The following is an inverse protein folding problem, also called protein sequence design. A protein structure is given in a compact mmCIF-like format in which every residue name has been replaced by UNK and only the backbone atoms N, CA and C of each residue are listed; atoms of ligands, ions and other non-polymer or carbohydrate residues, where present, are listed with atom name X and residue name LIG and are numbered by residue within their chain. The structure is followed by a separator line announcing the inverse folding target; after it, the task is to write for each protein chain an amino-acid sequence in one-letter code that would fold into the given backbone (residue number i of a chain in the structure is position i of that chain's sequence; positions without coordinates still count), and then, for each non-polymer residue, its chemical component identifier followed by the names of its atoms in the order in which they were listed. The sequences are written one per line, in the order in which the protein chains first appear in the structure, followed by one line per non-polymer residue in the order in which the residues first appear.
data_IF_198347399716
#
_entry.id   IF_198347399716
#
_cell.length_a   1.000
_cell.length_b   1.000
_cell.length_c   1.000
_cell.angle_alpha   90.00
_cell.angle_beta   90.00
_cell.angle_gamma   90.00
#
_symmetry.space_group_name_H-M   'P 1'
#
loop_
_entity.id
_entity.type
_entity.pdbx_description
1 polymer ?
#
# COMPACT_ATOMS: atom_id res chain seq x y z
N UNK A 1 -8.56 33.69 21.71
CA UNK A 1 -9.28 32.63 20.64
C UNK A 1 -7.27 32.14 20.60
N UNK A 2 -6.57 33.66 19.98
CA UNK A 2 -5.26 33.38 19.75
C UNK A 2 -4.66 32.63 20.41
N UNK A 3 -4.01 32.67 21.83
CA UNK A 3 -3.28 31.86 22.76
C UNK A 3 -3.67 30.91 22.65
N UNK A 4 -4.97 30.26 22.76
CA UNK A 4 -5.48 28.53 22.60
C UNK A 4 -4.98 28.08 21.95
N UNK A 5 -5.14 28.55 20.25
CA UNK A 5 -4.38 28.22 19.22
C UNK A 5 -2.85 27.79 18.94
N UNK A 6 -2.44 28.92 19.47
CA UNK A 6 -0.45 28.34 19.58
C UNK A 6 -0.32 27.13 20.82
N UNK A 7 -0.82 27.26 21.80
CA UNK A 7 -0.84 26.25 22.90
C UNK A 7 -1.28 24.93 22.47
N UNK A 8 -2.42 24.72 21.34
CA UNK A 8 -2.93 23.41 20.71
C UNK A 8 -1.67 23.15 19.41
N UNK A 9 -1.02 24.01 19.03
CA UNK A 9 0.19 23.93 17.94
C UNK A 9 1.23 23.57 18.51
N UNK A 10 1.34 23.71 19.92
CA UNK A 10 2.89 23.44 20.65
C UNK A 10 2.24 22.20 20.91
N UNK A 11 1.38 21.38 21.67
CA UNK A 11 0.80 20.23 22.31
C UNK A 11 0.99 19.20 20.93
N UNK A 12 0.09 19.83 19.68
CA UNK A 12 0.37 18.85 18.90
C UNK A 12 1.94 18.47 18.33
N UNK A 13 2.27 19.60 18.06
CA UNK A 13 3.84 19.65 17.83
C UNK A 13 4.68 18.44 18.54
N UNK A 14 4.42 18.60 20.21
CA UNK A 14 5.27 17.78 21.09
C UNK A 14 4.49 16.31 21.15
N UNK A 15 3.56 15.91 20.83
CA UNK A 15 2.94 15.10 20.64
C UNK A 15 3.35 13.80 19.91
N UNK A 16 4.11 12.19 20.82
CA UNK A 16 4.28 11.51 20.28
C UNK A 16 3.02 10.55 19.31
N UNK A 17 2.16 11.27 19.26
CA UNK A 17 0.68 10.71 19.14
C UNK A 17 0.54 11.09 17.22
N UNK A 18 1.29 12.09 16.55
CA UNK A 18 1.62 12.38 15.46
C UNK A 18 3.15 12.39 15.48
N UNK A 19 3.14 11.25 14.24
CA UNK A 19 4.36 10.84 13.44
C UNK A 19 4.91 11.65 11.89
N UNK A 20 4.52 12.31 11.52
CA UNK A 20 4.38 13.08 10.49
C UNK A 20 5.03 13.77 10.50
N UNK A 21 6.37 14.00 9.63
CA UNK A 21 7.52 14.54 9.99
C UNK A 21 6.99 16.17 9.43
N UNK A 22 6.08 16.77 8.55
CA UNK A 22 5.57 18.14 8.37
C UNK A 22 4.70 18.17 9.13
N UNK A 23 5.24 19.80 9.63
CA UNK A 23 3.27 20.45 10.59
C UNK A 23 2.71 20.59 9.75
N UNK A 24 2.40 20.63 8.91
CA UNK A 24 1.05 20.88 8.22
C UNK A 24 0.21 19.22 8.45
N UNK A 25 0.73 18.34 8.32
CA UNK A 25 0.33 17.27 8.26
C UNK A 25 0.10 16.95 9.73
N UNK A 26 0.77 16.67 10.41
CA UNK A 26 0.42 16.99 11.92
C UNK A 26 -0.80 17.74 12.52
N UNK A 27 -0.99 18.99 11.80
CA UNK A 27 -2.19 19.68 11.92
C UNK A 27 -3.01 19.59 11.74
N UNK A 28 -3.30 19.21 10.47
CA UNK A 28 -4.40 18.47 9.68
C UNK A 28 -5.02 16.89 10.40
N UNK A 29 -3.92 15.97 10.37
CA UNK A 29 -3.89 14.66 11.51
C UNK A 29 -4.93 15.23 12.95
N UNK A 30 -4.49 16.28 13.20
CA UNK A 30 -4.99 16.85 14.74
C UNK A 30 -6.49 17.55 14.91
N UNK A 31 -6.68 17.71 13.29
CA UNK A 31 -8.05 18.37 12.99
C UNK A 31 -8.10 20.35 13.20
N UNK A 32 -6.98 20.63 13.43
CA UNK A 32 -6.22 22.21 13.49
C UNK A 32 -6.67 22.69 11.67
N UNK A 33 -6.12 21.64 11.08
CA UNK A 33 -6.10 22.22 9.30
C UNK A 33 -7.54 21.15 8.75
N UNK A 34 -7.68 21.67 7.99
CA UNK A 34 -8.79 20.91 6.77
C UNK A 34 -8.07 19.79 6.16
N UNK A 35 -8.76 18.76 5.83
CA UNK A 35 -7.91 17.82 6.08
C UNK A 35 -7.87 18.01 4.12
N UNK A 36 -9.16 18.44 3.42
CA UNK A 36 -8.95 18.56 1.92
C UNK A 36 -7.84 19.77 1.73
N UNK A 37 -7.31 19.63 0.90
CA UNK A 37 -5.64 20.36 0.62
C UNK A 37 -4.19 19.87 1.13
N UNK A 38 -4.04 19.45 2.19
CA UNK A 38 -3.31 18.97 2.59
C UNK A 38 -2.87 17.44 2.80
N UNK A 39 -2.55 16.68 1.91
CA UNK A 39 -2.10 15.43 2.01
C UNK A 39 -1.29 14.73 2.68
N UNK A 40 -1.79 13.92 3.83
CA UNK A 40 -1.01 13.90 4.29
C UNK A 40 0.13 12.39 4.49
N UNK A 41 -0.08 12.05 2.95
CA UNK A 41 0.05 10.42 3.19
C UNK A 41 0.57 10.43 1.56
N UNK A 42 1.26 11.66 1.03
CA UNK A 42 1.88 11.22 -0.47
C UNK A 42 3.01 10.98 -0.60
N UNK A 43 3.32 10.31 -1.51
CA UNK A 43 4.67 9.86 -2.24
C UNK A 43 5.06 9.96 -3.63
N UNK A 44 6.52 10.66 -3.40
CA UNK A 44 6.98 11.16 -5.10
C UNK A 44 7.49 10.13 -5.90
N UNK A 45 7.48 10.02 -6.88
CA UNK A 45 7.93 9.74 -8.31
C UNK A 45 9.24 10.75 -8.33
N UNK A 46 10.38 10.31 -8.06
CA UNK A 46 11.57 11.63 -8.77
C UNK A 46 11.95 11.24 -10.26
N UNK A 47 11.53 12.23 -11.13
CA UNK A 47 12.05 11.92 -12.41
C UNK A 47 13.59 12.52 -12.67
N UNK A 48 13.84 12.75 -11.55
CA UNK A 48 15.55 12.95 -11.97
C UNK A 48 16.02 13.13 -10.23
N UNK A 49 17.61 13.18 -10.39
CA UNK A 49 18.36 13.11 -9.36
C UNK A 49 18.95 14.11 -8.52
N UNK A 50 18.18 14.42 -7.03
CA UNK A 50 17.95 15.46 -6.64
C UNK A 50 19.31 15.92 -6.11
N UNK A 51 20.73 14.51 -5.85
CA UNK A 51 21.68 14.93 -6.25
C UNK A 51 22.47 15.73 -6.83
N UNK A 52 22.06 15.76 -8.04
CA UNK A 52 22.86 16.69 -9.19
C UNK A 52 21.85 18.25 -8.98
N UNK A 53 20.82 17.84 -8.86
CA UNK A 53 20.08 19.01 -8.45
C UNK A 53 20.78 20.46 -7.08
N UNK A 54 21.33 19.75 -6.27
CA UNK A 54 21.68 20.64 -5.20
C UNK A 54 20.32 20.77 -3.96
N UNK A 55 19.40 20.77 -4.46
CA UNK A 55 17.87 21.58 -3.64
C UNK A 55 16.47 19.87 -4.35
N UNK A 56 16.13 19.67 -3.17
CA UNK A 56 14.85 18.92 -3.20
C UNK A 56 14.02 19.77 -4.80
N UNK A 57 13.44 18.41 -5.42
CA UNK A 57 12.68 18.76 -6.59
C UNK A 57 11.61 19.52 -6.33
N UNK A 58 10.82 20.30 -6.79
CA UNK A 58 9.29 20.53 -6.68
C UNK A 58 8.71 20.24 -8.47
N UNK A 59 9.59 20.63 -9.71
CA UNK A 59 8.70 19.85 -10.70
C UNK A 59 9.19 18.91 -10.90
N UNK A 60 10.22 18.24 -11.24
CA UNK A 60 10.65 17.03 -11.83
C UNK A 60 10.48 15.96 -10.82
N UNK A 61 8.97 15.70 -10.05
CA UNK A 61 8.42 14.83 -9.50
C UNK A 61 6.80 14.33 -9.59
N UNK A 62 6.35 13.49 -9.87
CA UNK A 62 4.78 12.87 -9.97
C UNK A 62 4.68 12.72 -8.32
N UNK A 63 3.58 13.16 -7.87
CA UNK A 63 3.31 13.00 -6.37
C UNK A 63 1.77 12.17 -6.31
N UNK A 64 1.61 11.50 -5.17
CA UNK A 64 0.21 10.45 -5.29
C UNK A 64 0.19 9.97 -4.27
N UNK A 65 -0.90 10.19 -3.52
CA UNK A 65 -1.15 9.61 -2.35
C UNK A 65 -0.78 8.19 -2.20
N UNK A 66 0.01 7.57 -1.20
CA UNK A 66 0.37 6.22 -0.86
C UNK A 66 -0.46 4.92 -1.38
N UNK A 67 -2.01 4.84 -0.78
CA UNK A 67 -2.90 4.02 -1.59
C UNK A 67 -3.12 3.79 -3.07
N UNK A 68 -2.56 4.79 -4.00
CA UNK A 68 -2.45 4.93 -5.20
C UNK A 68 -0.70 4.68 -5.54
N UNK A 69 0.04 5.20 -4.98
CA UNK A 69 1.51 5.38 -5.56
C UNK A 69 1.87 3.99 -5.09
N UNK A 70 1.83 3.32 -4.25
CA UNK A 70 2.04 1.75 -4.17
C UNK A 70 1.56 0.54 -4.96
N UNK A 71 0.50 1.15 -6.12
CA UNK A 71 0.63 0.02 -7.33
C UNK A 71 1.09 1.19 -8.59
N UNK A 72 0.95 2.24 -8.74
CA UNK A 72 1.00 3.02 -9.90
C UNK A 72 2.44 3.47 -10.14
N UNK A 73 3.54 3.48 -9.02
CA UNK A 73 4.75 3.90 -8.91
C UNK A 73 5.87 2.66 -8.62
N UNK A 74 4.79 1.47 -8.22
CA UNK A 74 5.91 0.38 -7.92
C UNK A 74 7.11 -0.19 -9.32
N UNK A 75 8.05 -1.03 -9.09
CA UNK A 75 8.87 -0.44 -9.74
C UNK A 75 8.96 -1.43 -10.95
N UNK A 76 9.11 -1.06 -12.39
CA UNK A 76 8.56 -2.05 -13.29
C UNK A 76 7.08 -1.26 -14.73
N UNK A 77 6.64 -0.33 -13.11
CA UNK A 77 5.60 0.34 -14.08
C UNK A 77 5.75 1.63 -14.73
N UNK A 78 4.83 2.16 -15.29
CA UNK A 78 5.34 3.25 -16.62
C UNK A 78 4.21 4.45 -16.16
N UNK A 79 5.08 5.75 -16.09
CA UNK A 79 4.01 6.57 -16.16
C UNK A 79 4.39 7.79 -17.16
N UNK A 80 3.55 8.63 -17.49
CA UNK A 80 3.08 9.45 -18.53
C UNK A 80 3.43 10.74 -17.85
N UNK A 81 3.66 11.83 -18.33
CA UNK A 81 4.51 13.27 -17.60
C UNK A 81 4.91 14.16 -18.63
N UNK A 82 4.02 15.18 -19.04
CA UNK A 82 4.71 16.18 -20.01
C UNK A 82 5.01 15.41 -21.72
N UNK A 83 3.89 14.37 -21.88
CA UNK A 83 4.02 13.81 -23.14
C UNK A 83 5.07 12.69 -23.20
N UNK A 84 5.49 12.68 -21.66
CA UNK A 84 7.40 11.72 -22.06
C UNK A 84 6.71 10.24 -20.92
N UNK A 85 7.11 9.30 -21.41
CA UNK A 85 7.06 8.13 -20.86
C UNK A 85 8.19 7.80 -19.57
N UNK A 86 7.86 7.49 -18.30
CA UNK A 86 8.84 7.06 -17.34
C UNK A 86 8.39 5.94 -16.73
N UNK A 87 9.40 5.02 -16.38
CA UNK A 87 9.31 3.75 -15.20
C UNK A 87 10.37 4.03 -14.26
N UNK A 88 9.14 3.18 -13.34
CA UNK A 88 10.01 3.56 -12.30
C UNK A 88 10.86 2.19 -11.86
N UNK A 89 12.13 2.19 -11.74
CA UNK A 89 12.95 1.43 -10.46
C UNK A 89 12.87 0.55 -9.82
N UNK A 90 12.71 1.78 -8.48
CA UNK A 90 12.84 1.32 -7.50
C UNK A 90 12.59 2.34 -6.45
N UNK A 91 12.82 2.27 -4.71
CA UNK A 91 12.21 3.20 -3.96
C UNK A 91 13.44 3.98 -3.44
N UNK A 92 13.26 5.34 -3.73
CA UNK A 92 13.83 5.86 -2.25
C UNK A 92 12.99 7.02 -2.34
N UNK A 93 13.80 7.69 -1.42
CA UNK A 93 13.35 9.19 -0.59
C UNK A 93 14.69 10.03 0.12
N UNK A 94 14.56 11.38 -0.66
CA UNK A 94 15.75 12.19 -0.32
C UNK A 94 15.45 12.87 1.14
N UNK A 95 16.77 13.48 1.73
CA UNK A 95 16.71 14.35 2.69
C UNK A 95 17.77 15.47 2.34
N UNK A 96 17.08 16.30 3.05
CA UNK A 96 18.45 17.49 2.88
C UNK A 96 19.22 17.53 4.32
N UNK A 97 20.39 17.62 4.16
CA UNK A 97 21.72 17.66 5.25
C UNK A 97 21.98 19.13 4.86
N UNK A 98 21.58 20.03 6.30
CA UNK A 98 21.54 21.13 6.42
C UNK A 98 22.92 21.72 6.54
N UNK A 99 23.75 20.29 7.26
CA UNK A 99 25.09 21.33 7.83
C UNK A 99 25.84 21.09 6.73
N UNK A 100 26.00 19.93 5.54
CA UNK A 100 26.86 19.96 4.51
C UNK A 100 25.89 20.47 2.76
N UNK A 101 24.83 21.46 3.53
CA UNK A 101 24.30 21.41 1.98
C UNK A 101 24.08 20.58 0.95
N UNK A 102 24.10 19.26 1.80
CA UNK A 102 23.97 18.06 0.69
C UNK A 102 22.25 16.94 0.58
N UNK A 103 21.87 16.64 -0.58
CA UNK A 103 20.93 15.93 -0.58
C UNK A 103 21.68 14.32 -0.65
N UNK A 104 20.81 13.78 0.46
CA UNK A 104 20.93 11.97 0.06
C UNK A 104 20.02 11.57 0.35
N UNK A 105 20.23 10.27 -0.06
CA UNK A 105 18.86 9.20 0.30
C UNK A 105 18.38 8.95 1.64
N UNK A 106 17.63 8.68 2.00
CA UNK A 106 17.21 8.68 3.55
C UNK A 106 17.64 7.03 3.57
N UNK A 107 18.02 6.68 4.75
CA UNK A 107 18.12 5.00 5.34
C UNK A 107 17.28 4.32 5.03
N UNK A 108 15.76 4.72 5.44
CA UNK A 108 15.00 4.22 5.51
C UNK A 108 14.10 4.11 4.43
N UNK A 109 13.87 4.13 3.38
CA UNK A 109 13.30 4.59 2.31
C UNK A 109 12.30 3.52 1.90
N UNK A 110 12.55 2.57 2.69
CA UNK A 110 11.81 0.90 2.45
C UNK A 110 10.73 1.41 3.03
N UNK A 111 10.91 1.63 5.08
CA UNK A 111 10.26 1.56 5.94
C UNK A 111 9.48 -0.07 6.27
N UNK A 112 10.75 -0.79 6.80
CA UNK A 112 9.95 -2.08 6.68
C UNK A 112 9.29 -2.56 7.91
N UNK A 113 8.00 -2.83 7.86
CA UNK A 113 7.73 -3.64 9.24
C UNK A 113 7.86 -4.75 9.95
N UNK A 114 7.94 -5.20 11.12
CA UNK A 114 8.02 -5.85 11.65
C UNK A 114 7.51 -7.19 11.45
N UNK A 115 5.99 -6.73 11.15
CA UNK A 115 5.35 -7.86 10.85
C UNK A 115 5.18 -8.28 9.53
N UNK A 116 5.24 -9.47 9.03
CA UNK A 116 5.65 -10.18 7.80
C UNK A 116 3.99 -10.47 7.18
N UNK A 117 4.16 -10.18 6.05
CA UNK A 117 2.43 -11.07 4.97
C UNK A 117 2.84 -12.53 5.33
N UNK A 118 1.92 -13.40 5.82
CA UNK A 118 1.83 -14.53 5.44
C UNK A 118 1.06 -14.92 4.51
N UNK A 119 1.58 -15.58 3.19
CA UNK A 119 1.12 -16.27 1.76
C UNK A 119 0.60 -18.02 2.33
N UNK A 120 -0.11 -18.50 1.66
CA UNK A 120 -0.29 -19.68 1.43
C UNK A 120 -0.15 -19.65 -0.45
N UNK A 121 0.56 -20.33 -0.70
CA UNK A 121 1.01 -20.91 -1.87
C UNK A 121 -0.26 -21.68 -3.00
N UNK A 122 -0.77 -22.47 -1.70
CA UNK A 122 -1.76 -23.34 -2.28
C UNK A 122 -3.25 -22.78 -2.40
N UNK A 123 -3.82 -22.23 -1.41
CA UNK A 123 -4.88 -21.55 -1.42
C UNK A 123 -4.94 -20.18 -1.87
N UNK A 124 -4.09 -19.14 -1.65
CA UNK A 124 -3.45 -17.93 -1.57
C UNK A 124 -4.31 -16.81 -0.73
N UNK A 125 -4.56 -17.79 0.53
CA UNK A 125 -5.33 -17.34 1.91
C UNK A 125 -3.66 -16.13 2.00
N UNK A 126 -3.86 -14.85 2.82
CA UNK A 126 -2.96 -14.22 3.22
C UNK A 126 -3.25 -12.97 4.30
N UNK A 127 -2.76 -12.94 5.35
CA UNK A 127 -2.96 -12.22 6.04
C UNK A 127 -1.55 -11.22 6.76
N UNK A 128 -1.93 -9.79 7.54
CA UNK A 128 -0.86 -9.46 8.04
C UNK A 128 -0.85 -10.11 9.11
N UNK A 129 0.18 -10.54 10.39
CA UNK A 129 0.13 -11.08 11.48
C UNK A 129 0.64 -10.61 12.54
N UNK A 130 0.29 -9.92 13.72
CA UNK A 130 1.43 -9.04 14.85
C UNK A 130 2.69 -9.66 14.93
N UNK A 131 2.26 -11.12 16.32
CA UNK A 131 3.54 -11.02 16.57
C UNK A 131 4.02 -12.45 16.69
N UNK A 132 3.32 -13.74 15.82
CA UNK A 132 3.73 -14.88 15.83
C UNK A 132 3.27 -15.63 14.82
N UNK A 133 4.29 -14.88 13.26
CA UNK A 133 4.03 -15.58 12.04
C UNK A 133 3.10 -17.45 11.77
N UNK A 134 1.57 -17.05 11.14
CA UNK A 134 1.60 -18.08 11.54
C UNK A 134 2.11 -19.31 10.12
N UNK A 135 2.62 -20.71 10.72
CA UNK A 135 3.41 -21.47 10.08
C UNK A 135 2.45 -22.15 9.11
N UNK A 136 1.55 -22.94 9.38
CA UNK A 136 0.25 -23.00 8.95
C UNK A 136 -0.69 -22.63 8.38
N UNK A 137 -1.94 -22.61 7.26
CA UNK A 137 -2.87 -21.86 6.63
C UNK A 137 -4.05 -22.30 7.47
N UNK A 138 -4.95 -21.48 8.00
CA UNK A 138 -5.99 -21.29 8.69
C UNK A 138 -6.91 -22.78 7.40
N UNK A 139 -6.95 -22.07 6.50
CA UNK A 139 -7.83 -22.46 5.17
C UNK A 139 -7.23 -24.32 4.81
N UNK A 140 -6.18 -24.39 4.70
CA UNK A 140 -5.52 -25.22 3.63
C UNK A 140 -4.53 -26.13 4.40
N UNK A 141 -4.06 -26.10 5.81
CA UNK A 141 -3.47 -26.77 6.32
C UNK A 141 -1.72 -26.40 6.11
N UNK A 142 -1.80 -26.28 4.88
CA UNK A 142 -0.45 -25.96 4.28
C UNK A 142 0.45 -25.40 4.53
N UNK A 143 1.87 -25.13 4.73
CA UNK A 143 2.89 -24.24 4.71
C UNK A 143 2.48 -23.01 4.35
N UNK A 144 2.83 -21.63 5.14
CA UNK A 144 2.82 -20.41 4.62
C UNK A 144 4.12 -19.86 3.78
N UNK A 145 4.20 -19.07 3.88
CA UNK A 145 5.08 -18.34 2.65
C UNK A 145 5.33 -17.18 3.72
N UNK A 146 6.81 -16.44 4.23
CA UNK A 146 6.39 -15.08 5.15
C UNK A 146 7.53 -14.13 4.19
N UNK A 147 6.27 -13.38 3.88
CA UNK A 147 7.41 -11.80 2.83
C UNK A 147 7.63 -10.57 3.89
N UNK A 148 8.36 -10.20 4.03
CA UNK A 148 9.07 -8.75 4.67
C UNK A 148 7.74 -7.66 3.51
N UNK A 149 7.22 -7.27 4.40
CA UNK A 149 6.21 -5.96 4.05
C UNK A 149 6.74 -4.25 4.52
N UNK A 150 6.63 -3.41 3.34
CA UNK A 150 7.15 -2.33 3.51
C UNK A 150 6.00 -0.84 3.12
N UNK A 151 6.61 -0.22 3.47
CA UNK A 151 5.39 1.33 3.35
C UNK A 151 6.74 2.24 2.85
N UNK A 152 6.49 1.98 1.41
CA UNK A 152 7.38 3.44 0.30
C UNK A 152 7.48 4.35 0.61
N UNK A 153 8.90 5.06 1.01
CA UNK A 153 8.55 6.80 1.05
C UNK A 153 8.63 7.50 0.14
N UNK A 154 8.90 6.75 -0.86
CA UNK A 154 9.38 7.36 -2.57
C UNK A 154 9.52 6.09 -3.08
N UNK A 155 9.49 6.72 -4.16
CA UNK A 155 9.93 6.06 -5.50
C UNK A 155 10.53 6.58 -6.27
N UNK A 156 11.81 6.20 -7.72
CA UNK A 156 12.15 6.56 -8.74
C UNK A 156 12.21 6.20 -10.00
N UNK A 157 12.59 6.49 -10.99
CA UNK A 157 13.14 6.25 -12.45
C UNK A 157 14.48 5.84 -12.83
N UNK A 158 14.79 5.39 -13.50
CA UNK A 158 16.15 5.15 -14.21
C UNK A 158 16.53 6.85 -14.87
N UNK A 159 17.34 7.73 -14.24
CA UNK A 159 18.31 8.85 -14.20
C UNK A 159 18.75 8.94 -15.77
N UNK A 160 19.49 7.55 -15.78
CA UNK A 160 20.40 7.57 -17.13
C UNK A 160 19.78 7.27 -18.33
N UNK A 161 18.18 6.88 -18.11
CA UNK A 161 17.47 6.67 -19.34
C UNK A 161 16.96 7.84 -19.47
N UNK A 162 17.05 8.34 -21.22
CA UNK A 162 16.03 9.32 -21.86
C UNK A 162 14.76 8.89 -21.38
N UNK A 163 13.79 9.47 -20.97
CA UNK A 163 12.20 9.05 -21.43
C UNK A 163 11.87 9.27 -22.77
N UNK A 164 11.14 8.28 -23.43
CA UNK A 164 10.49 7.92 -24.25
C UNK A 164 9.11 8.90 -24.87
N UNK A 165 9.12 9.48 -25.70
CA UNK A 165 8.06 10.28 -26.20
C UNK A 165 6.69 9.38 -26.02
N UNK A 166 5.76 10.31 -25.21
CA UNK A 166 4.39 9.64 -25.65
C UNK A 166 3.45 9.00 -27.26
N UNK A 167 3.68 7.67 -27.68
CA UNK A 167 2.93 7.68 -28.52
C UNK A 167 1.57 7.14 -28.99
N UNK A 168 0.77 7.14 -27.30
CA UNK A 168 -0.54 6.85 -27.19
C UNK A 168 -0.93 5.36 -27.10
N UNK A 169 0.55 4.71 -26.55
CA UNK A 169 0.98 3.34 -26.04
C UNK A 169 1.42 3.47 -24.83
N UNK A 170 1.17 2.89 -23.53
CA UNK A 170 2.17 2.58 -22.55
C UNK A 170 1.54 1.36 -21.77
N UNK A 171 2.90 1.08 -21.13
CA UNK A 171 2.51 -0.57 -20.09
C UNK A 171 1.90 -0.03 -19.21
N UNK A 172 0.61 0.26 -19.49
CA UNK A 172 -0.22 0.61 -17.99
C UNK A 172 -0.86 -0.87 -17.42
N UNK A 173 -0.39 -0.76 -16.61
CA UNK A 173 -0.03 -2.51 -15.89
C UNK A 173 -0.65 -2.07 -14.48
N UNK A 174 -1.92 -2.36 -13.44
CA UNK A 174 -2.26 -1.68 -12.74
C UNK A 174 -2.49 -3.10 -11.19
N UNK A 175 -1.55 -3.48 -11.05
CA UNK A 175 -1.80 -4.40 -9.84
C UNK A 175 -2.80 -3.83 -8.96
N UNK A 176 -4.29 -4.65 -8.48
CA UNK A 176 -5.17 -3.60 -7.57
C UNK A 176 -4.53 -4.35 -5.94
N UNK A 177 -4.29 -3.20 -5.14
CA UNK A 177 -4.25 -3.49 -4.18
C UNK A 177 -5.11 -4.57 -3.43
N UNK A 178 -4.80 -5.90 -2.86
CA UNK A 178 -5.31 -6.10 -2.06
C UNK A 178 -5.84 -6.07 -0.44
N UNK A 179 -6.78 -5.56 -0.32
CA UNK A 179 -7.40 -5.06 1.30
C UNK A 179 -7.49 -6.28 2.19
N UNK A 180 -7.05 -5.93 3.42
CA UNK A 180 -6.64 -6.75 4.15
C UNK A 180 -6.65 -6.33 5.57
N UNK A 181 -7.31 -7.05 6.62
CA UNK A 181 -8.02 -6.51 7.93
C UNK A 181 -6.58 -7.03 8.65
N UNK A 182 -6.18 -6.29 9.32
CA UNK A 182 -5.21 -5.80 10.09
C UNK A 182 -5.59 -7.19 11.68
N UNK A 183 -6.63 -6.87 12.72
CA UNK A 183 -7.29 -7.43 13.54
C UNK A 183 -8.82 -7.48 13.53
N UNK A 184 -9.39 -8.50 13.46
CA UNK A 184 -10.88 -8.79 14.09
C UNK A 184 -11.56 -8.46 15.71
N UNK A 185 -10.18 -8.39 16.29
CA UNK A 185 -10.18 -8.06 17.73
C UNK A 185 -11.43 -6.92 17.98
N UNK A 186 -11.40 -6.14 17.02
CA UNK A 186 -12.08 -4.83 17.28
C UNK A 186 -13.04 -4.46 16.64
N UNK A 187 -13.84 -5.92 16.21
CA UNK A 187 -15.03 -5.45 15.44
C UNK A 187 -15.77 -6.67 17.27
N UNK A 188 -16.82 -5.39 17.54
CA UNK A 188 -17.08 -5.89 18.79
C UNK A 188 -18.93 -5.71 18.55
N UNK A 189 -18.98 -5.29 17.62
CA UNK A 189 -20.55 -5.37 17.36
C UNK A 189 -20.80 -6.15 16.41
N UNK A 190 -21.61 -6.96 16.12
CA UNK A 190 -22.50 -7.51 15.39
C UNK A 190 -23.90 -7.68 15.44
N UNK A 191 -24.67 -7.49 14.29
CA UNK A 191 -26.07 -8.52 14.15
C UNK A 191 -26.05 -9.38 12.89
N UNK A 192 -27.11 -10.26 13.27
CA UNK A 192 -27.43 -11.30 12.18
C UNK A 192 -28.65 -10.77 11.35
N UNK A 193 -28.52 -10.98 9.78
CA UNK A 193 -29.39 -10.52 9.11
C UNK A 193 -29.79 -11.93 8.45
N UNK A 194 -30.96 -12.93 8.20
CA UNK A 194 -31.13 -14.03 7.40
C UNK A 194 -30.20 -15.09 7.73
N UNK A 195 -29.06 -15.29 7.07
CA UNK A 195 -27.94 -16.36 6.88
C UNK A 195 -26.53 -15.47 7.00
N UNK A 196 -26.63 -14.42 7.49
CA UNK A 196 -25.67 -13.37 7.05
C UNK A 196 -24.81 -12.96 8.59
N UNK A 197 -23.93 -12.44 8.86
CA UNK A 197 -23.60 -12.02 10.22
C UNK A 197 -22.66 -10.64 9.54
N UNK A 198 -22.87 -9.86 10.04
CA UNK A 198 -22.63 -8.56 10.03
C UNK A 198 -22.24 -8.03 11.22
N UNK A 199 -20.43 -7.74 11.66
CA UNK A 199 -19.41 -7.22 12.17
C UNK A 199 -19.20 -6.24 11.96
N UNK A 200 -19.06 -4.50 13.06
CA UNK A 200 -18.93 -3.31 12.59
C UNK A 200 -17.56 -2.87 13.88
N UNK A 201 -16.39 -2.05 13.33
CA UNK A 201 -15.90 -1.67 14.48
C UNK A 201 -16.85 -0.22 15.41
N UNK A 202 -16.44 -0.34 16.40
CA UNK A 202 -16.88 0.76 17.57
C UNK A 202 -16.78 2.22 17.06
N UNK A 203 -15.35 2.54 16.64
CA UNK A 203 -15.09 3.62 16.23
C UNK A 203 -14.01 3.61 15.10
N UNK A 204 -14.24 4.42 14.31
CA UNK A 204 -13.26 4.45 13.00
C UNK A 204 -11.71 4.15 13.23
N UNK A 205 -11.46 4.94 14.35
CA UNK A 205 -9.68 4.80 14.98
C UNK A 205 -9.73 3.57 15.62
N UNK A 206 -10.29 2.39 15.45
CA UNK A 206 -9.94 0.98 15.87
C UNK A 206 -9.95 0.01 14.84
N UNK A 207 -10.06 0.40 13.58
CA UNK A 207 -10.45 -0.58 12.41
C UNK A 207 -9.04 0.39 11.54
N UNK A 208 -8.22 -0.89 11.84
CA UNK A 208 -7.12 -0.78 10.74
C UNK A 208 -6.67 -1.57 9.27
N UNK A 209 -6.68 -1.02 8.31
CA UNK A 209 -6.87 -1.80 7.30
C UNK A 209 -5.29 -1.85 6.37
N UNK A 210 -5.09 -2.68 6.28
CA UNK A 210 -3.92 -2.52 5.20
C UNK A 210 -4.04 -2.94 3.54
N UNK A 211 -3.75 -1.65 2.82
CA UNK A 211 -3.79 -2.12 0.98
C UNK A 211 -2.52 -2.64 1.00
N UNK A 212 -2.69 -3.67 0.54
CA UNK A 212 -1.13 -5.07 -0.12
C UNK A 212 -0.77 -5.14 -1.59
N UNK A 213 0.06 -4.75 -1.73
CA UNK A 213 0.34 -4.34 -3.49
C UNK A 213 1.67 -5.79 -3.19
N UNK A 214 1.34 -7.01 -4.00
CA UNK A 214 2.47 -7.96 -3.71
C UNK A 214 2.53 -8.82 -4.80
N UNK A 215 2.64 -7.86 -5.70
CA UNK A 215 2.98 -7.94 -7.20
C UNK A 215 2.26 -9.11 -7.98
N UNK A 216 1.11 -9.61 -7.72
CA UNK A 216 0.34 -10.96 -7.82
C UNK A 216 1.04 -11.94 -7.49
N UNK A 217 1.77 -11.72 -6.38
CA UNK A 217 2.03 -13.29 -5.96
C UNK A 217 4.01 -13.23 -6.13
N UNK A 218 4.04 -12.22 -7.38
CA UNK A 218 5.87 -12.72 -7.25
C UNK A 218 6.37 -11.84 -6.59
N UNK A 219 5.96 -10.80 -5.86
CA UNK A 219 6.90 -9.55 -4.94
C UNK A 219 7.68 -8.63 -5.67
N UNK A 220 8.32 -7.93 -4.78
CA UNK A 220 8.98 -7.25 -5.58
C UNK A 220 10.37 -7.69 -4.80
N UNK A 221 11.35 -8.03 -6.00
CA UNK A 221 12.85 -8.25 -5.45
C UNK A 221 13.81 -6.70 -5.55
N UNK A 222 14.07 -6.34 -3.99
CA UNK A 222 14.92 -5.01 -4.16
C UNK A 222 16.16 -5.20 -3.73
N UNK A 223 17.04 -4.67 -3.89
CA UNK A 223 18.11 -4.87 -3.67
C UNK A 223 18.97 -3.27 -3.34
N UNK A 224 19.87 -2.93 -2.77
CA UNK A 224 20.61 -1.66 -2.57
C UNK A 224 21.71 -1.40 -3.45
N UNK A 225 21.71 -0.53 -3.81
CA UNK A 225 22.57 0.34 -4.56
C UNK A 225 23.90 1.06 -3.75
N UNK A 226 25.21 1.52 -4.16
CA UNK A 226 26.20 1.73 -3.69
C UNK A 226 25.54 3.30 -3.01
N UNK A 227 24.45 3.63 -4.03
CA UNK A 227 24.09 5.35 -3.53
C UNK A 227 22.63 5.26 -2.36
N UNK A 228 22.94 3.85 -1.74
CA UNK A 228 21.64 3.41 -0.91
C UNK A 228 20.00 3.63 -1.32
N UNK A 229 20.18 3.24 -2.85
CA UNK A 229 18.86 3.69 -3.12
C UNK A 229 17.95 2.08 -3.32
N UNK A 230 17.18 1.68 -3.17
CA UNK A 230 16.33 0.41 -3.68
C UNK A 230 15.99 0.01 -4.66
N UNK A 231 16.60 -0.37 -5.30
CA UNK A 231 16.38 -1.21 -6.87
C UNK A 231 15.41 -2.46 -7.37
N UNK A 232 14.62 -2.60 -8.10
CA UNK A 232 14.49 -4.27 -8.66
C UNK A 232 15.23 -4.30 -10.06
N UNK A 233 16.15 -5.42 -10.15
CA UNK A 233 16.49 -5.87 -11.11
C UNK A 233 15.50 -5.98 -12.30
N UNK A 234 14.55 -6.49 -12.02
CA UNK A 234 13.72 -6.65 -12.76
C UNK A 234 12.75 -5.59 -13.45
N UNK A 235 12.96 -4.46 -12.96
CA UNK A 235 12.98 -3.39 -13.63
C UNK A 235 13.64 -2.53 -14.74
N UNK A 236 14.53 -3.30 -14.46
CA UNK A 236 16.09 -2.30 -15.38
C UNK A 236 15.54 -2.87 -16.87
N UNK A 237 16.36 -2.59 -17.39
CA UNK A 237 16.60 -2.86 -18.95
C UNK A 237 18.33 -3.36 -18.89
N UNK A 238 18.30 -4.52 -19.64
CA UNK A 238 19.66 -4.79 -20.28
C UNK A 238 20.75 -3.85 -21.36
N UNK A 239 21.83 -3.98 -20.65
CA UNK A 239 22.69 -4.60 -20.08
C UNK A 239 22.77 -3.91 -19.09
N UNK A 240 21.81 -3.04 -18.19
CA UNK A 240 22.26 -2.84 -17.10
C UNK A 240 21.54 -3.70 -15.77
N UNK A 241 20.51 -4.05 -16.08
CA UNK A 241 19.98 -4.97 -15.38
C UNK A 241 20.98 -6.45 -14.84
N UNK A 242 21.80 -6.77 -15.81
CA UNK A 242 22.98 -8.02 -15.73
C UNK A 242 24.34 -7.29 -15.04
N UNK A 243 24.66 -6.04 -15.44
CA UNK A 243 26.12 -5.43 -14.64
C UNK A 243 25.38 -4.80 -13.46
N UNK A 244 24.55 -4.26 -12.95
CA UNK A 244 24.17 -3.65 -11.37
C UNK A 244 24.57 -4.31 -10.51
N UNK A 245 25.43 -3.54 -9.48
CA UNK A 245 25.83 -4.77 -8.14
C UNK A 245 24.95 -4.11 -7.23
N UNK A 246 24.34 -5.34 -6.68
CA UNK A 246 22.88 -4.88 -5.85
C UNK A 246 23.42 -5.89 -4.34
N UNK A 247 23.30 -4.78 -3.62
CA UNK A 247 23.28 -5.70 -1.57
C UNK A 247 21.94 -6.25 -1.11
N UNK A 248 22.05 -7.36 -0.36
CA UNK A 248 21.10 -7.50 0.21
C UNK A 248 19.77 -7.71 -0.20
N UNK A 249 19.34 -8.37 -1.65
CA UNK A 249 18.40 -8.49 -2.61
C UNK A 249 17.57 -9.22 -1.36
N UNK A 250 16.28 -8.51 -1.63
CA UNK A 250 15.56 -9.37 -1.02
C UNK A 250 13.57 -9.10 -1.41
N UNK A 251 12.97 -9.86 -0.84
CA UNK A 251 11.25 -9.82 -1.59
C UNK A 251 10.65 -9.29 -0.94
N UNK A 252 9.90 -8.51 -0.74
CA UNK A 252 8.74 -7.19 -0.53
C UNK A 252 7.57 -7.13 -1.18
N UNK A 253 6.60 -6.91 -0.26
CA UNK A 253 5.39 -6.90 -1.11
C UNK A 253 5.10 -4.93 -0.35
N UNK A 254 4.64 -4.31 -0.96
CA UNK A 254 4.20 -2.56 -0.46
C UNK A 254 3.02 -2.73 0.44
N UNK A 255 2.78 -1.85 1.11
CA UNK A 255 1.56 -1.74 2.05
C UNK A 255 1.60 0.03 2.57
N UNK A 256 0.16 -0.25 2.47
CA UNK A 256 -0.23 1.48 2.63
C UNK A 256 -1.46 1.12 3.40
N UNK A 257 -0.95 1.23 4.70
CA UNK A 257 -1.86 1.05 6.35
C UNK A 257 -2.76 2.31 6.32
N UNK A 258 -4.06 2.53 6.84
CA UNK A 258 -5.38 2.94 7.00
C UNK A 258 -5.90 2.65 8.59
N UNK A 259 -6.43 3.77 9.29
CA UNK A 259 -6.93 3.50 9.97
C UNK A 259 -8.63 3.73 9.43
N UNK A 260 -9.83 3.15 9.97
CA UNK A 260 -10.83 3.66 9.25
C UNK A 260 -12.34 2.62 9.91
N UNK A 261 -13.19 3.03 9.76
CA UNK A 261 -14.61 2.73 9.53
C UNK A 261 -14.43 1.28 9.15
N UNK A 262 -14.43 0.02 9.42
CA UNK A 262 -14.78 -1.37 8.68
C UNK A 262 -16.08 -2.03 9.32
N UNK A 263 -16.39 -2.99 8.15
CA UNK A 263 -17.93 -3.38 7.89
C UNK A 263 -17.31 -4.56 7.87
N UNK A 264 -17.82 -5.80 7.64
CA UNK A 264 -17.32 -7.02 7.39
C UNK A 264 -18.78 -7.85 7.71
N UNK A 265 -18.74 -8.79 6.46
CA UNK A 265 -19.90 -9.48 6.44
C UNK A 265 -19.07 -11.12 5.84
N UNK A 266 -20.05 -11.65 6.50
CA UNK A 266 -20.07 -13.32 6.81
C UNK A 266 -21.32 -14.12 6.64
N UNK A 267 -20.96 -15.08 5.67
CA UNK A 267 -22.61 -15.80 5.50
C UNK A 267 -22.17 -17.44 6.43
N UNK A 268 -23.45 -16.97 7.16
CA UNK A 268 -23.30 -18.46 7.90
C UNK A 268 -23.51 -19.63 7.54
N UNK A 269 -24.90 -19.59 6.69
CA UNK A 269 -25.45 -20.68 5.95
C UNK A 269 -25.31 -20.69 4.69
N UNK A 270 -24.94 -21.59 3.88
CA UNK A 270 -24.95 -22.01 2.41
C UNK A 270 -25.62 -22.92 2.68
N UNK A 271 -26.76 -23.30 1.01
CA UNK A 271 -27.12 -24.02 0.31
C UNK A 271 -26.22 -25.53 0.37
N UNK A 272 -26.72 -27.07 0.66
CA UNK A 272 -25.74 -28.21 0.88
C UNK A 272 -25.02 -28.37 -0.91
N UNK A 273 -26.03 -27.73 -1.60
CA UNK A 273 -25.37 -27.91 -3.11
C UNK A 273 -24.48 -26.45 -3.63
N UNK A 274 -23.85 -25.63 -2.94
CA UNK A 274 -22.93 -25.02 -2.96
C UNK A 274 -21.93 -24.78 -2.27
N UNK A 275 -20.68 -25.36 -2.75
CA UNK A 275 -19.62 -25.95 -2.35
C UNK A 275 -19.11 -24.33 -1.69
N UNK A 276 -18.47 -23.49 -0.86
CA UNK A 276 -17.84 -22.54 -0.27
C UNK A 276 -16.24 -22.83 0.21
N UNK A 277 -15.87 -24.11 0.19
CA UNK A 277 -14.40 -24.50 0.55
C UNK A 277 -13.56 -24.27 -1.04
N UNK A 278 -12.20 -23.69 -0.20
CA UNK A 278 -11.45 -23.01 -0.99
C UNK A 278 -10.40 -24.33 -1.55
N UNK A 279 -10.85 -25.44 -1.30
CA UNK A 279 -10.04 -27.05 -1.60
C UNK A 279 -10.94 -27.58 -1.93
N UNK A 280 -11.60 -27.46 -2.55
CA UNK A 280 -12.34 -28.83 -3.34
C UNK A 280 -11.77 -29.05 -5.24
N UNK A 281 -10.90 -30.32 -4.79
CA UNK A 281 -10.17 -30.95 -6.24
C UNK A 281 -9.35 -30.09 -6.91
N UNK A 282 -7.83 -29.20 -6.78
CA UNK A 282 -7.08 -28.35 -7.58
C UNK A 282 -7.43 -26.82 -7.82
N UNK A 283 -7.62 -26.53 -6.72
CA UNK A 283 -7.38 -24.95 -7.12
C UNK A 283 -8.17 -24.43 -7.92
N UNK A 284 -9.38 -25.08 -8.65
CA UNK A 284 -9.93 -23.93 -9.50
C UNK A 284 -11.10 -23.43 -8.89
N UNK A 285 -12.19 -23.87 -7.52
CA UNK A 285 -12.68 -23.72 -6.59
C UNK A 285 -12.57 -22.73 -6.00
N UNK A 286 -10.96 -22.21 -5.70
CA UNK A 286 -10.70 -20.88 -4.82
C UNK A 286 -10.84 -19.66 -5.62
N UNK A 287 -10.46 -19.91 -6.81
CA UNK A 287 -10.44 -18.58 -7.56
C UNK A 287 -11.96 -18.37 -7.89
N UNK A 288 -12.98 -19.47 -8.13
CA UNK A 288 -14.36 -19.31 -8.05
C UNK A 288 -15.05 -18.54 -6.88
N UNK A 289 -14.59 -19.49 -5.79
CA UNK A 289 -15.55 -18.83 -4.57
C UNK A 289 -15.29 -17.42 -4.11
N UNK A 290 -13.59 -17.04 -4.41
CA UNK A 290 -12.92 -15.85 -3.86
C UNK A 290 -13.76 -14.87 -5.26
N UNK A 291 -13.74 -15.30 -6.76
CA UNK A 291 -14.34 -14.12 -7.35
C UNK A 291 -16.19 -14.07 -7.07
N UNK A 292 -16.49 -14.90 -6.70
CA UNK A 292 -17.67 -14.88 -5.93
C UNK A 292 -17.85 -14.16 -4.99
N UNK A 293 -17.53 -13.71 -3.79
CA UNK A 293 -17.35 -13.12 -2.59
C UNK A 293 -16.86 -11.89 -3.22
N UNK A 294 -15.83 -11.48 -3.82
CA UNK A 294 -15.63 -10.49 -4.63
C UNK A 294 -16.80 -9.87 -5.42
N UNK A 295 -17.16 -10.13 -5.83
CA UNK A 295 -18.39 -9.81 -6.73
C UNK A 295 -19.41 -9.25 -5.85
N UNK A 296 -19.98 -10.26 -4.70
CA UNK A 296 -20.90 -9.75 -3.68
C UNK A 296 -20.40 -8.61 -3.25
N UNK A 297 -19.23 -8.95 -2.35
CA UNK A 297 -18.55 -7.35 -2.08
C UNK A 297 -18.77 -6.30 -2.87
N UNK A 298 -18.56 -5.98 -4.35
CA UNK A 298 -18.96 -4.52 -4.53
C UNK A 298 -19.96 -4.59 -5.30
N UNK A 299 -21.11 -5.69 -5.19
CA UNK A 299 -22.37 -4.82 -5.67
C UNK A 299 -22.99 -4.58 -3.95
N UNK A 300 -22.71 -5.26 -2.84
CA UNK A 300 -22.90 -4.24 -1.53
C UNK A 300 -22.42 -3.05 -1.25
N UNK A 301 -20.91 -2.65 -1.74
CA UNK A 301 -20.55 -1.78 -2.14
C UNK A 301 -21.14 -0.47 -2.85
N UNK A 302 -21.71 -0.58 -4.00
CA UNK A 302 -22.49 -0.06 -5.16
C UNK A 302 -23.93 -0.12 -4.38
N UNK A 303 -25.02 -0.65 -3.57
CA UNK A 303 -25.74 -0.40 -2.93
C UNK A 303 -25.43 0.52 -1.56
N UNK A 304 -24.61 0.18 -0.71
CA UNK A 304 -24.23 1.40 0.81
C UNK A 304 -23.83 2.32 -0.11
N UNK A 305 -23.27 2.56 -1.47
CA UNK A 305 -23.34 4.31 -1.75
C UNK A 305 -24.39 4.64 -3.10
N UNK A 306 -24.95 4.10 -3.02
CA UNK A 306 -26.35 4.48 -3.59
C UNK A 306 -27.26 5.11 -1.86
N UNK A 307 -27.90 3.88 -1.14
CA UNK A 307 -28.27 4.33 -0.02
C UNK A 307 -27.68 5.54 0.74
N UNK A 308 -26.37 5.63 0.51
CA UNK A 308 -25.49 7.24 1.59
C UNK A 308 -25.66 7.72 1.02
N UNK A 309 -25.73 8.22 -0.33
CA UNK A 309 -25.39 9.04 -1.35
C UNK A 309 -24.24 9.72 -1.81
N UNK A 310 -23.28 8.56 -1.68
CA UNK A 310 -21.63 8.83 -1.37
C UNK A 310 -21.14 8.05 -2.87
N UNK A 311 -19.85 8.64 -3.57
CA UNK A 311 -19.09 7.90 -4.68
C UNK A 311 -18.81 6.75 -4.18
N UNK A 312 -19.15 5.66 -5.21
CA UNK A 312 -18.41 4.01 -4.62
C UNK A 312 -17.38 3.86 -4.63
N UNK A 313 -16.51 4.98 -5.12
CA UNK A 313 -14.95 4.92 -4.71
C UNK A 313 -14.48 5.48 -3.22
N UNK A 314 -15.60 5.81 -2.64
CA UNK A 314 -15.01 6.17 -1.00
C UNK A 314 -15.07 5.02 0.01
N UNK A 315 -15.06 4.05 -0.95
CA UNK A 315 -15.89 2.50 0.07
C UNK A 315 -14.76 1.64 -0.75
N UNK A 316 -13.80 1.01 -0.14
CA UNK A 316 -13.08 -0.01 -0.55
C UNK A 316 -13.24 -1.46 -0.37
N UNK A 317 -13.39 -2.65 -0.73
CA UNK A 317 -13.88 -3.96 -0.56
C UNK A 317 -12.53 -4.66 -0.84
N UNK A 318 -12.57 -6.04 0.02
CA UNK A 318 -11.10 -6.60 0.83
C UNK A 318 -12.28 -7.87 1.03
N UNK A 319 -11.31 -9.05 1.20
CA UNK A 319 -11.40 -10.26 1.29
C UNK A 319 -10.33 -11.12 2.41
N UNK A 320 -11.10 -11.32 3.12
CA UNK A 320 -9.81 -12.07 4.15
C UNK A 320 -10.97 -13.07 4.92
#
# INVERSE_FOLDING_TARGET
ICTRLIDDISDIVSSDAYTQEYLSERLANAGLLPMFGFPTRVRNLYLKDPQDQGKLPSEDVVSRDIDMAINSFAPGHEIVKDKKVFKSIGVVDYEYNKLNHTIRPKSKSLNVYTQPLCRCKSCGYSTVVDANPQIECPVCGNEMEHIKICSPLGFFVDYEKTPEDFNGDYDWYSPNSDVRLDCEQYLSEYSTVHNMTIRNNQSPSQGRVHLVNDNMGDFYCLGRDNKGRYISRAALEEPKSQTIVLQNEAKYAFVASKTTGVLTLSVDKVPESICLSPIFEQNVNSFAVRAAFLSWGYLVRKAIASYMDIDSSELNVGYY
#
